data_IF_489787888125
#
_entry.id   IF_489787888125
#
_cell.length_a   1.000
_cell.length_b   1.000
_cell.length_c   1.000
_cell.angle_alpha   90.00
_cell.angle_beta   90.00
_cell.angle_gamma   90.00
#
_symmetry.space_group_name_H-M   'P 1'
#
loop_
_entity.id
_entity.type
_entity.pdbx_description
1 polymer ?
#
# COMPACT_ATOMS: atom_id res chain seq x y z
N UNK A 1 -10.53 13.57 9.24
CA UNK A 1 -9.36 12.86 8.96
C UNK A 1 -9.56 12.13 8.06
N UNK A 2 -8.34 12.37 7.04
CA UNK A 2 -8.46 11.49 5.92
C UNK A 2 -7.04 10.10 5.56
N UNK A 3 -7.70 9.17 5.39
CA UNK A 3 -6.72 7.51 5.61
C UNK A 3 -6.73 7.20 4.42
N UNK A 4 -5.77 7.15 3.89
CA UNK A 4 -5.36 6.87 2.22
C UNK A 4 -4.41 5.18 2.77
N UNK A 5 -4.87 4.42 1.96
CA UNK A 5 -4.03 3.19 1.82
C UNK A 5 -4.88 2.32 0.30
N UNK A 6 -3.74 1.29 0.27
CA UNK A 6 -3.81 0.67 -1.43
C UNK A 6 -3.64 -1.03 -1.06
N UNK A 7 -3.69 -1.11 -1.76
CA UNK A 7 -3.69 -2.85 -2.69
C UNK A 7 -3.43 -4.18 -1.62
N UNK A 8 -4.73 -3.76 -1.11
CA UNK A 8 -4.85 -5.35 -0.41
C UNK A 8 -4.79 -6.25 -0.72
N UNK A 9 -5.59 -6.00 -2.11
CA UNK A 9 -4.92 -7.95 -2.93
C UNK A 9 -6.24 -8.26 -2.58
N UNK A 10 -7.56 -8.67 -2.01
CA UNK A 10 -8.07 -9.71 -1.59
C UNK A 10 -8.71 -10.62 -2.85
N UNK A 11 -8.25 -11.85 -2.72
CA UNK A 11 -8.23 -12.65 -3.65
C UNK A 11 -9.14 -13.83 -3.39
N UNK A 12 -9.75 -14.55 -4.29
CA UNK A 12 -10.48 -16.25 -4.36
C UNK A 12 -9.67 -16.91 -3.66
N UNK A 13 -8.24 -16.92 -3.58
CA UNK A 13 -7.49 -17.79 -2.84
C UNK A 13 -6.90 -18.90 -3.30
N UNK A 14 -7.25 -19.49 -4.70
CA UNK A 14 -6.81 -20.10 -5.31
C UNK A 14 -5.43 -20.42 -5.79
N UNK A 15 -4.69 -18.98 -6.34
CA UNK A 15 -3.20 -19.15 -6.60
C UNK A 15 -2.30 -18.62 -5.46
N UNK A 16 -2.93 -17.88 -4.69
CA UNK A 16 -2.46 -17.23 -3.05
C UNK A 16 -3.18 -16.34 -2.20
N UNK A 17 -2.65 -16.33 -0.99
CA UNK A 17 -3.59 -16.00 0.12
C UNK A 17 -3.59 -14.18 0.00
N UNK A 18 -4.34 -13.58 -0.57
CA UNK A 18 -4.27 -11.77 -0.13
C UNK A 18 -4.67 -11.65 1.29
N UNK A 19 -4.74 -10.44 1.63
CA UNK A 19 -5.19 -10.15 2.60
C UNK A 19 -6.22 -10.62 4.00
N UNK A 20 -5.71 -10.46 5.42
CA UNK A 20 -6.81 -11.23 6.37
C UNK A 20 -7.42 -10.39 7.25
N UNK A 21 -8.34 -11.21 8.19
CA UNK A 21 -9.16 -10.02 9.03
C UNK A 21 -8.26 -9.71 9.85
N UNK A 22 -7.21 -10.19 10.43
CA UNK A 22 -6.20 -9.78 11.20
C UNK A 22 -5.47 -8.68 10.98
N UNK A 23 -5.15 -8.41 9.21
CA UNK A 23 -4.80 -7.78 9.22
C UNK A 23 -5.42 -5.96 8.76
N UNK A 24 -6.48 -6.37 8.50
CA UNK A 24 -7.76 -5.18 8.68
C UNK A 24 -8.58 -4.88 9.99
N UNK A 25 -8.10 -5.68 11.31
CA UNK A 25 -8.04 -5.50 12.59
C UNK A 25 -6.86 -4.42 13.05
N UNK A 26 -5.54 -5.13 12.54
CA UNK A 26 -4.36 -4.50 12.93
C UNK A 26 -4.22 -2.44 12.62
N UNK A 27 -5.14 -2.38 10.92
CA UNK A 27 -5.22 -1.60 10.74
C UNK A 27 -6.56 -0.58 11.07
N UNK A 28 -7.98 -0.87 11.54
CA UNK A 28 -8.80 -0.60 12.09
C UNK A 28 -8.03 0.21 13.82
N UNK A 29 -7.52 -0.76 14.06
CA UNK A 29 -6.98 -0.31 15.47
C UNK A 29 -5.71 1.41 15.13
N UNK A 30 -5.10 0.87 14.07
CA UNK A 30 -4.29 1.96 13.59
C UNK A 30 -4.67 2.90 13.32
N UNK A 31 -6.02 3.27 12.62
CA UNK A 31 -6.69 4.36 12.30
C UNK A 31 -7.38 4.82 13.95
N UNK A 32 -8.32 4.07 14.58
CA UNK A 32 -8.64 4.33 16.08
C UNK A 32 -7.00 5.31 16.66
N UNK A 33 -6.34 4.62 16.66
CA UNK A 33 -5.02 5.41 17.59
C UNK A 33 -4.98 7.05 17.12
N UNK A 34 -4.61 6.82 15.43
CA UNK A 34 -4.41 7.79 14.85
C UNK A 34 -5.64 9.26 14.83
N UNK A 35 -7.07 8.80 14.78
CA UNK A 35 -8.34 9.51 15.47
C UNK A 35 -8.45 10.11 16.68
N UNK A 36 -7.35 9.47 17.48
CA UNK A 36 -7.26 10.35 19.12
C UNK A 36 -6.02 11.09 19.23
N UNK A 37 -5.07 10.51 18.27
CA UNK A 37 -3.70 11.47 17.95
C UNK A 37 -4.36 13.03 17.24
N UNK A 38 -5.02 13.15 16.34
CA UNK A 38 -5.66 14.10 15.42
C UNK A 38 -6.42 14.88 16.41
N UNK A 39 -6.94 14.05 17.66
CA UNK A 39 -8.10 15.43 18.24
C UNK A 39 -7.17 16.11 19.35
N UNK A 40 -6.16 16.12 19.65
CA UNK A 40 -5.37 17.19 20.07
C UNK A 40 -5.16 18.02 19.44
N UNK A 41 -4.83 19.27 19.65
CA UNK A 41 -5.30 21.06 19.34
C UNK A 41 -4.05 21.41 19.86
N UNK A 42 -3.38 22.50 19.02
CA UNK A 42 -2.19 23.49 19.16
C UNK A 42 -2.25 24.31 20.37
N UNK A 43 -3.53 24.36 21.42
CA UNK A 43 -3.14 24.81 22.58
C UNK A 43 -3.15 23.78 23.87
N UNK A 44 -2.79 22.33 23.22
CA UNK A 44 -2.56 21.09 23.91
C UNK A 44 -3.86 20.84 24.61
N UNK A 45 -5.08 21.20 24.33
CA UNK A 45 -6.73 20.60 24.24
C UNK A 45 -7.00 19.48 23.28
N UNK A 46 -6.97 18.60 23.75
CA UNK A 46 -8.22 17.05 22.63
C UNK A 46 -9.75 17.41 22.66
N UNK A 47 -10.17 17.63 21.43
CA UNK A 47 -11.58 17.46 21.48
C UNK A 47 -11.19 16.56 20.18
N UNK A 48 -12.51 15.35 20.34
CA UNK A 48 -13.07 14.60 19.22
C UNK A 48 -12.78 15.42 17.73
N UNK A 49 -11.82 14.76 16.95
CA UNK A 49 -12.59 14.94 15.42
C UNK A 49 -13.55 14.44 14.89
N UNK A 50 -14.34 15.64 14.16
CA UNK A 50 -15.86 15.39 13.56
C UNK A 50 -15.86 14.05 12.83
N UNK A 51 -14.92 13.39 11.88
CA UNK A 51 -15.56 12.46 11.26
C UNK A 51 -13.97 11.76 10.95
N UNK A 52 -14.09 10.53 10.11
CA UNK A 52 -12.82 9.86 9.34
C UNK A 52 -13.38 9.67 7.99
N UNK A 53 -12.74 9.79 6.96
CA UNK A 53 -12.59 9.34 5.49
C UNK A 53 -11.50 8.20 5.73
N UNK A 54 -11.87 6.93 5.07
CA UNK A 54 -11.14 5.88 4.77
C UNK A 54 -11.00 5.57 3.21
N UNK A 55 -9.99 5.93 2.30
CA UNK A 55 -9.90 5.77 1.00
C UNK A 55 -9.21 4.59 0.95
N UNK A 56 -9.67 3.59 0.12
CA UNK A 56 -9.25 2.37 -0.28
C UNK A 56 -8.56 2.79 -1.75
N UNK A 57 -7.36 2.90 -1.99
CA UNK A 57 -6.68 3.81 -3.26
C UNK A 57 -6.68 2.65 -4.56
N UNK A 58 -7.51 1.89 -4.97
CA UNK A 58 -7.58 0.66 -5.87
C UNK A 58 -6.62 -0.72 -5.29
N UNK A 59 -6.76 -1.45 -6.07
CA UNK A 59 -6.24 -2.88 -5.81
C UNK A 59 -7.13 -3.38 -4.73
N UNK A 60 -8.12 -3.25 -3.90
CA UNK A 60 -8.76 -3.38 -2.94
C UNK A 60 -8.91 -5.20 -3.05
N UNK A 61 -9.17 -5.46 -4.58
CA UNK A 61 -9.16 -6.98 -4.79
C UNK A 61 -8.75 -7.13 -5.86
N UNK A 62 -7.68 -8.22 -5.84
CA UNK A 62 -7.02 -9.04 -6.66
C UNK A 62 -7.61 -10.50 -7.41
N UNK A 63 -8.26 -9.72 -8.55
CA UNK A 63 -9.19 -11.02 -9.82
C UNK A 63 -8.60 -11.26 -10.54
N UNK A 64 -7.62 -10.78 -10.67
CA UNK A 64 -6.26 -11.37 -11.69
C UNK A 64 -5.82 -12.68 -10.98
N UNK A 65 -5.51 -12.49 -10.00
CA UNK A 65 -4.92 -13.49 -9.08
C UNK A 65 -5.76 -14.98 -9.00
N UNK A 66 -6.50 -15.20 -9.82
CA UNK A 66 -7.63 -16.56 -9.64
C UNK A 66 -6.62 -17.75 -10.72
N UNK A 67 -6.50 -18.84 -10.45
CA UNK A 67 -6.20 -20.01 -11.44
C UNK A 67 -7.63 -20.30 -12.34
N UNK A 68 -8.35 -19.42 -12.11
CA UNK A 68 -9.53 -19.72 -13.14
C UNK A 68 -9.24 -19.56 -14.75
N UNK A 69 -8.33 -18.11 -14.73
CA UNK A 69 -7.62 -17.58 -16.25
C UNK A 69 -6.90 -18.26 -16.74
N UNK A 70 -6.27 -19.39 -16.08
CA UNK A 70 -5.38 -20.24 -16.99
C UNK A 70 -5.86 -21.30 -17.82
N UNK A 71 -7.75 -21.76 -18.05
CA UNK A 71 -8.24 -22.11 -19.00
C UNK A 71 -7.84 -21.47 -20.56
N UNK A 72 -8.69 -21.60 -21.23
CA UNK A 72 -9.22 -21.28 -23.16
C UNK A 72 -9.25 -19.38 -22.82
N UNK A 73 -9.71 -18.94 -21.88
CA UNK A 73 -10.26 -17.80 -21.16
C UNK A 73 -9.54 -16.67 -20.65
N UNK A 74 -9.18 -15.62 -20.47
CA UNK A 74 -8.37 -14.71 -20.02
C UNK A 74 -9.17 -13.37 -19.75
N UNK A 75 -8.67 -12.63 -18.36
CA UNK A 75 -9.51 -11.29 -18.22
C UNK A 75 -9.23 -10.80 -19.41
N UNK A 76 -8.56 -10.26 -20.33
CA UNK A 76 -8.57 -9.36 -21.49
C UNK A 76 -9.42 -9.82 -22.36
N UNK A 77 -10.20 -11.21 -22.43
CA UNK A 77 -10.81 -11.33 -23.29
C UNK A 77 -12.05 -10.53 -23.66
N UNK A 78 -12.30 -9.83 -24.05
CA UNK A 78 -13.23 -8.74 -24.17
C UNK A 78 -14.90 -9.85 -23.88
N UNK A 79 -16.31 -8.94 -23.55
CA UNK A 79 -17.42 -9.16 -23.57
C UNK A 79 -17.76 -10.49 -23.26
N UNK A 80 -18.75 -11.21 -23.24
CA UNK A 80 -20.02 -12.48 -23.09
C UNK A 80 -18.91 -13.67 -22.58
N UNK A 81 -17.30 -14.11 -23.02
CA UNK A 81 -16.09 -14.78 -23.21
C UNK A 81 -15.51 -14.70 -21.59
N UNK A 82 -15.50 -13.41 -21.25
CA UNK A 82 -14.45 -13.55 -20.07
C UNK A 82 -15.85 -13.26 -18.91
N UNK A 83 -17.05 -12.69 -19.28
CA UNK A 83 -17.90 -12.31 -17.85
C UNK A 83 -17.87 -13.52 -17.34
N UNK A 84 -19.00 -14.86 -17.31
CA UNK A 84 -18.78 -15.97 -16.38
C UNK A 84 -17.53 -16.32 -16.14
N UNK A 85 -16.34 -16.21 -15.89
CA UNK A 85 -15.38 -16.41 -15.63
C UNK A 85 -15.15 -15.33 -14.50
N UNK A 86 -15.25 -14.04 -14.68
CA UNK A 86 -14.97 -12.55 -13.70
C UNK A 86 -16.11 -12.98 -12.82
N UNK A 87 -17.34 -13.07 -13.58
CA UNK A 87 -18.19 -13.36 -12.05
C UNK A 87 -18.20 -14.35 -11.05
N UNK A 88 -16.82 -15.47 -11.85
CA UNK A 88 -17.00 -16.49 -10.96
C UNK A 88 -15.89 -16.10 -9.68
N UNK A 89 -14.97 -15.45 -10.51
CA UNK A 89 -13.96 -15.02 -9.63
C UNK A 89 -14.45 -13.73 -8.52
N UNK A 90 -15.36 -13.11 -8.70
CA UNK A 90 -15.80 -12.11 -7.90
C UNK A 90 -16.53 -12.86 -6.75
N UNK A 91 -17.41 -13.83 -7.18
CA UNK A 91 -18.22 -14.60 -6.18
C UNK A 91 -17.29 -15.72 -5.20
N UNK A 92 -16.19 -15.99 -6.00
CA UNK A 92 -15.46 -16.69 -4.79
C UNK A 92 -14.55 -15.59 -3.91
N UNK A 93 -14.25 -14.51 -4.42
CA UNK A 93 -13.82 -13.62 -3.51
C UNK A 93 -14.53 -12.73 -2.79
N UNK A 94 -16.05 -12.87 -2.85
CA UNK A 94 -16.72 -12.56 -1.85
C UNK A 94 -16.82 -12.99 -0.15
N UNK A 95 -16.20 -14.57 -0.32
CA UNK A 95 -16.23 -15.05 1.78
C UNK A 95 -14.73 -14.25 1.71
N UNK A 96 -13.74 -14.43 1.35
CA UNK A 96 -12.43 -13.79 1.79
C UNK A 96 -12.76 -12.71 2.21
N UNK A 97 -13.39 -11.45 0.81
CA UNK A 97 -13.94 -10.26 0.98
C UNK A 97 -14.72 -10.12 2.45
N UNK A 98 -15.75 -10.89 2.64
CA UNK A 98 -16.33 -10.67 3.89
C UNK A 98 -16.13 -10.82 5.44
N UNK A 99 -14.97 -11.83 5.17
CA UNK A 99 -13.82 -11.80 6.50
C UNK A 99 -13.13 -10.60 6.46
N UNK A 100 -12.42 -10.32 5.50
CA UNK A 100 -11.28 -9.28 5.55
C UNK A 100 -12.08 -7.76 5.87
N UNK A 101 -12.86 -7.22 5.07
CA UNK A 101 -13.83 -6.14 4.98
C UNK A 101 -14.79 -5.97 6.27
N UNK A 102 -15.68 -7.45 6.83
CA UNK A 102 -16.20 -7.56 7.84
C UNK A 102 -16.04 -6.55 9.30
N UNK A 103 -15.05 -6.26 9.61
CA UNK A 103 -14.76 -4.98 10.59
C UNK A 103 -15.16 -3.61 9.95
N UNK A 104 -14.48 -3.24 9.04
CA UNK A 104 -14.79 -2.25 8.50
C UNK A 104 -16.05 -1.37 8.52
N UNK A 105 -17.17 -2.52 7.56
CA UNK A 105 -18.78 -2.49 7.43
C UNK A 105 -19.35 -2.43 8.83
N UNK A 106 -18.75 -3.03 9.92
CA UNK A 106 -19.12 -2.92 11.42
C UNK A 106 -18.45 -1.23 11.77
N UNK A 107 -17.53 -0.69 11.35
CA UNK A 107 -16.90 0.06 12.02
C UNK A 107 -17.69 1.68 11.46
N UNK A 108 -17.85 1.60 9.81
CA UNK A 108 -19.10 1.91 9.19
C UNK A 108 -20.32 2.66 10.03
N UNK A 109 -21.04 1.57 10.20
CA UNK A 109 -22.22 1.40 11.00
C UNK A 109 -22.31 2.36 12.40
N UNK A 110 -21.13 1.96 12.82
CA UNK A 110 -21.13 2.03 14.23
C UNK A 110 -20.12 3.52 14.80
N UNK A 111 -19.23 4.39 13.85
CA UNK A 111 -18.55 5.09 13.76
C UNK A 111 -17.36 4.25 14.52
N UNK A 112 -16.27 5.62 14.46
CA UNK A 112 -14.94 4.69 15.12
C UNK A 112 -14.99 5.74 16.78
N UNK A 113 -14.64 4.69 18.06
CA UNK A 113 -14.83 4.56 19.50
C UNK A 113 -13.46 5.90 19.81
N UNK A 114 -13.38 7.04 19.77
CA UNK A 114 -12.06 7.78 20.61
C UNK A 114 -12.95 8.20 21.85
N UNK A 115 -12.54 9.14 22.96
CA UNK A 115 -12.49 9.04 24.34
C UNK A 115 -13.18 9.88 23.74
N UNK A 116 -13.92 10.72 25.16
CA UNK A 116 -14.77 12.43 25.05
C UNK A 116 -13.80 13.19 25.98
N UNK A 117 -13.79 14.50 25.22
CA UNK A 117 -12.93 15.87 26.30
C UNK A 117 -13.76 15.72 27.85
N UNK A 118 -12.57 15.93 28.64
CA UNK A 118 -13.37 16.63 29.66
C UNK A 118 -13.85 17.90 29.98
N UNK A 119 -13.67 18.36 30.84
CA UNK A 119 -14.00 20.19 31.05
C UNK A 119 -12.36 20.97 30.75
N UNK A 120 -11.55 20.05 31.26
CA UNK A 120 -10.03 20.77 31.14
C UNK A 120 -9.35 20.28 29.82
N UNK A 121 -10.11 19.90 28.92
CA UNK A 121 -9.83 20.08 27.38
C UNK A 121 -8.73 18.03 27.44
N UNK A 122 -8.98 17.67 28.11
CA UNK A 122 -8.17 15.99 28.65
C UNK A 122 -9.40 14.81 27.65
N UNK A 123 -8.87 13.71 27.45
CA UNK A 123 -9.49 12.64 26.90
C UNK A 123 -9.53 12.00 28.29
N UNK A 124 -11.11 11.29 28.18
CA UNK A 124 -11.59 10.48 29.51
C UNK A 124 -11.87 9.46 28.66
N UNK A 125 -10.94 8.25 29.12
CA UNK A 125 -11.00 7.02 28.42
C UNK A 125 -12.21 6.16 28.93
N UNK A 126 -12.86 6.66 30.07
CA UNK A 126 -13.83 6.12 30.40
C UNK A 126 -15.25 6.44 29.69
N UNK A 127 -15.42 7.55 29.13
CA UNK A 127 -16.56 8.09 28.35
C UNK A 127 -16.36 7.89 26.72
N UNK A 128 -16.63 6.99 26.17
CA UNK A 128 -16.24 6.93 24.38
C UNK A 128 -17.41 7.98 23.66
N UNK A 129 -16.91 8.52 22.65
CA UNK A 129 -17.34 9.17 21.92
C UNK A 129 -17.60 8.31 20.16
N UNK A 130 -18.85 8.35 19.28
CA UNK A 130 -18.63 7.59 18.03
C UNK A 130 -18.69 8.58 17.05
N UNK A 131 -17.50 8.56 16.60
CA UNK A 131 -17.18 9.54 15.40
C UNK A 131 -17.92 8.59 14.01
N UNK A 132 -18.01 9.33 13.04
CA UNK A 132 -18.82 8.96 11.54
C UNK A 132 -17.42 8.36 10.71
N UNK A 133 -17.69 7.16 10.43
CA UNK A 133 -16.29 6.64 9.34
C UNK A 133 -17.29 6.81 8.00
N UNK A 134 -16.49 7.07 6.97
CA UNK A 134 -17.29 6.74 5.52
C UNK A 134 -15.94 5.79 5.20
N UNK A 135 -16.13 5.42 3.95
CA UNK A 135 -15.28 4.27 3.34
C UNK A 135 -15.26 4.78 1.84
N UNK A 136 -14.55 4.53 0.90
CA UNK A 136 -14.79 4.48 -0.22
C UNK A 136 -13.32 3.51 -0.94
N UNK A 137 -13.97 2.77 -1.64
CA UNK A 137 -13.14 2.42 -2.80
C UNK A 137 -12.80 2.95 -3.61
N UNK A 138 -11.40 3.02 -4.32
CA UNK A 138 -11.18 3.51 -5.51
C UNK A 138 -11.21 2.19 -6.52
N UNK A 139 -11.40 1.52 -7.89
CA UNK A 139 -10.83 1.02 -9.01
C UNK A 139 -9.59 0.91 -9.05
N UNK A 140 -8.83 -0.54 -9.04
CA UNK A 140 -7.32 -0.50 -9.34
C UNK A 140 -7.10 -1.43 -10.95
N UNK A 141 -6.05 -1.76 -11.14
CA UNK A 141 -5.61 -2.13 -12.35
C UNK A 141 -6.28 -4.08 -11.88
N UNK A 142 -5.56 -4.30 -10.82
CA UNK A 142 -6.37 -6.11 -10.24
C UNK A 142 -7.28 -5.96 -10.01
N UNK A 143 -8.23 -5.25 -9.68
CA UNK A 143 -9.86 -5.16 -9.79
C UNK A 143 -11.02 -3.97 -10.45
N UNK A 144 -10.07 -4.20 -11.74
CA UNK A 144 -10.97 -3.60 -12.83
C UNK A 144 -12.12 -3.67 -13.25
N UNK A 145 -13.03 -2.94 -13.02
CA UNK A 145 -14.67 -3.47 -13.35
C UNK A 145 -15.50 -2.82 -11.82
N UNK A 146 -14.77 -2.79 -10.91
CA UNK A 146 -15.14 -2.50 -9.26
C UNK A 146 -16.01 -1.14 -9.33
N UNK A 147 -15.73 -0.26 -10.13
CA UNK A 147 -16.54 0.94 -10.28
C UNK A 147 -17.88 0.50 -11.07
N UNK A 148 -18.02 -0.88 -11.81
CA UNK A 148 -19.31 -0.85 -12.56
C UNK A 148 -19.88 -2.35 -11.90
N UNK A 149 -21.46 -2.21 -12.56
CA UNK A 149 -21.87 -3.43 -12.59
C UNK A 149 -22.69 -3.84 -11.36
N UNK A 150 -22.87 -5.12 -10.91
CA UNK A 150 -23.31 -5.54 -9.56
C UNK A 150 -22.03 -5.57 -8.62
N UNK A 151 -21.17 -5.27 -8.74
CA UNK A 151 -20.27 -5.01 -7.91
C UNK A 151 -20.46 -3.80 -6.52
N UNK A 152 -20.15 -2.50 -7.60
CA UNK A 152 -20.35 -1.43 -7.52
C UNK A 152 -21.94 -1.13 -6.26
N UNK A 153 -23.08 -2.00 -6.98
CA UNK A 153 -24.21 -1.80 -6.06
C UNK A 153 -24.32 -2.71 -4.57
N UNK A 154 -23.52 -4.08 -4.74
CA UNK A 154 -23.11 -4.69 -3.75
C UNK A 154 -22.13 -3.86 -2.58
N UNK A 155 -21.19 -3.04 -2.84
CA UNK A 155 -20.53 -1.87 -2.01
C UNK A 155 -21.58 -0.95 -1.79
N UNK A 156 -22.32 0.15 -2.82
CA UNK A 156 -23.09 0.51 -2.34
C UNK A 156 -24.17 0.51 -1.09
N UNK A 157 -24.86 -1.31 -1.40
CA UNK A 157 -25.81 -1.57 -0.24
C UNK A 157 -25.15 -1.64 1.03
N UNK A 158 -23.42 -1.91 1.30
CA UNK A 158 -22.92 -1.92 2.22
C UNK A 158 -22.81 -0.30 3.18
N UNK A 159 -23.14 0.32 2.47
CA UNK A 159 -22.82 2.03 2.97
C UNK A 159 -21.26 2.42 2.52
N UNK A 160 -20.34 1.53 1.37
CA UNK A 160 -19.05 1.93 0.92
C UNK A 160 -19.55 2.82 -0.60
N UNK A 161 -18.61 3.88 -0.56
CA UNK A 161 -18.93 4.34 -1.91
C UNK A 161 -17.89 3.89 -2.97
N UNK A 162 -18.06 3.91 -4.19
CA UNK A 162 -16.99 3.44 -5.70
C UNK A 162 -16.66 4.68 -6.36
N UNK A 163 -15.66 4.72 -6.97
CA UNK A 163 -15.34 5.21 -8.22
C UNK A 163 -14.00 5.10 -8.89
N UNK A 164 -13.35 6.33 -9.20
CA UNK A 164 -12.02 6.53 -9.91
C UNK A 164 -11.13 6.79 -9.28
N UNK A 165 -11.82 8.12 -8.57
CA UNK A 165 -10.83 8.98 -8.05
C UNK A 165 -11.82 9.40 -6.93
N UNK A 166 -11.25 10.08 -5.58
CA UNK A 166 -11.77 10.81 -4.75
C UNK A 166 -11.18 12.19 -4.81
N UNK A 167 -12.00 13.23 -4.30
CA UNK A 167 -11.20 14.30 -3.46
C UNK A 167 -12.27 14.94 -3.11
N UNK A 168 -11.49 16.22 -2.10
CA UNK A 168 -11.93 16.77 -1.18
C UNK A 168 -10.62 18.07 -0.51
N UNK A 169 -11.50 19.26 -0.33
CA UNK A 169 -10.75 20.05 0.31
C UNK A 169 -8.94 20.31 -0.34
N UNK A 170 -8.88 20.24 -1.64
CA UNK A 170 -7.98 20.27 -2.62
C UNK A 170 -6.92 19.17 -2.80
N UNK A 171 -7.44 18.31 -1.86
CA UNK A 171 -6.84 16.54 -1.99
C UNK A 171 -7.03 15.97 -3.13
N UNK A 172 -6.62 15.13 -3.90
CA UNK A 172 -7.11 14.16 -5.30
C UNK A 172 -6.15 12.99 -4.40
N UNK A 173 -7.05 11.82 -4.59
CA UNK A 173 -6.61 10.48 -4.01
C UNK A 173 -7.33 9.94 -5.50
N UNK A 174 -5.99 9.04 -6.14
CA UNK A 174 -6.84 8.01 -7.44
C UNK A 174 -5.60 6.40 -6.86
N UNK A 175 -5.92 5.70 -7.45
CA UNK A 175 -5.12 4.63 -7.66
C UNK A 175 -3.66 4.63 -8.54
N UNK A 176 -3.23 5.39 -9.67
CA UNK A 176 -1.98 5.48 -10.12
C UNK A 176 -1.64 4.48 -10.73
N UNK A 177 -2.47 3.81 -11.49
CA UNK A 177 -2.10 2.61 -12.68
C UNK A 177 -1.55 3.35 -13.78
N UNK A 178 -2.12 4.39 -14.14
CA UNK A 178 -1.60 5.46 -15.45
C UNK A 178 -0.59 5.98 -15.17
N UNK A 179 0.57 5.72 -14.15
CA UNK A 179 2.00 6.09 -13.85
C UNK A 179 2.64 4.92 -14.14
N UNK A 180 1.97 3.84 -14.19
CA UNK A 180 3.05 2.52 -14.42
C UNK A 180 2.76 1.88 -15.59
N UNK A 181 4.70 1.96 -16.27
CA UNK A 181 4.05 1.41 -17.85
C UNK A 181 3.90 0.00 -17.88
N UNK A 182 4.03 -0.96 -17.03
CA UNK A 182 3.14 -1.95 -16.92
C UNK A 182 2.04 -2.64 -17.00
N UNK A 183 1.08 -0.79 -17.18
CA UNK A 183 -0.32 -0.63 -16.89
C UNK A 183 -0.98 0.84 -17.65
N UNK A 184 -0.24 0.61 -18.71
CA UNK A 184 -1.13 1.29 -19.80
C UNK A 184 -2.62 1.60 -20.08
N UNK A 185 -3.04 2.86 -19.58
CA UNK A 185 -4.33 2.99 -20.15
C UNK A 185 -5.21 2.50 -21.18
N UNK A 186 -6.18 2.30 -21.43
CA UNK A 186 -6.81 1.78 -22.34
C UNK A 186 -7.03 2.64 -23.45
N UNK A 187 -6.44 2.36 -24.88
CA UNK A 187 -6.85 2.89 -25.94
C UNK A 187 -8.44 2.09 -25.66
N UNK A 188 -9.38 2.92 -25.78
CA UNK A 188 -10.71 2.57 -24.96
C UNK A 188 -11.51 2.39 -26.37
N UNK A 189 -11.17 2.33 -27.35
CA UNK A 189 -11.52 2.40 -28.29
C UNK A 189 -11.62 0.85 -29.74
N UNK A 190 -11.24 -0.49 -28.96
CA UNK A 190 -10.86 -1.75 -29.60
C UNK A 190 -11.85 -2.85 -28.44
N UNK A 191 -12.52 -3.55 -29.60
CA UNK A 191 -13.26 -4.91 -29.22
C UNK A 191 -12.19 -6.05 -28.84
N UNK A 192 -10.89 -5.71 -29.12
CA UNK A 192 -9.94 -6.89 -29.19
C UNK A 192 -8.59 -6.16 -28.15
N UNK A 193 -8.84 -5.42 -26.76
CA UNK A 193 -7.48 -4.65 -26.17
C UNK A 193 -6.72 -5.92 -25.70
N UNK A 194 -4.96 -5.40 -26.21
CA UNK A 194 -4.52 -6.44 -25.91
C UNK A 194 -3.98 -6.73 -24.51
N UNK A 195 -3.29 -7.89 -23.54
CA UNK A 195 -3.16 -7.44 -22.52
C UNK A 195 -2.20 -6.46 -22.11
N UNK A 196 -2.57 -5.77 -21.08
CA UNK A 196 -1.02 -4.99 -20.42
C UNK A 196 -0.01 -5.70 -19.94
N UNK A 197 1.66 -5.86 -19.93
CA UNK A 197 2.45 -6.27 -19.59
C UNK A 197 2.29 -7.03 -18.56
N UNK A 198 1.60 -5.66 -17.25
CA UNK A 198 0.93 -6.40 -15.91
C UNK A 198 -0.30 -7.45 -15.81
N UNK A 199 -0.86 -7.38 -16.78
CA UNK A 199 -2.08 -8.33 -16.62
C UNK A 199 -1.36 -9.75 -17.27
N UNK A 200 -0.36 -9.61 -18.19
CA UNK A 200 0.32 -10.83 -18.85
C UNK A 200 0.96 -11.81 -18.28
N UNK A 201 1.72 -10.91 -16.92
CA UNK A 201 2.89 -11.41 -15.96
C UNK A 201 1.85 -11.62 -14.65
N UNK A 202 0.91 -10.86 -14.15
CA UNK A 202 0.13 -11.95 -13.52
C UNK A 202 -1.22 -12.74 -13.54
N UNK A 203 -1.16 -12.77 -14.38
CA UNK A 203 -1.97 -13.99 -15.04
C UNK A 203 -1.07 -15.25 -15.49
N UNK A 204 -0.64 -15.08 -16.75
CA UNK A 204 0.47 -16.59 -17.40
C UNK A 204 1.60 -16.79 -16.78
N UNK A 205 2.04 -15.61 -16.17
CA UNK A 205 3.14 -15.95 -15.01
C UNK A 205 2.88 -16.64 -14.02
N UNK A 206 2.37 -15.48 -13.14
CA UNK A 206 2.47 -16.05 -11.27
C UNK A 206 1.22 -16.70 -11.02
N UNK A 207 0.56 -16.87 -11.63
CA UNK A 207 -0.63 -17.76 -11.43
C UNK A 207 -0.19 -19.49 -12.08
N UNK A 208 0.21 -19.13 -13.41
CA UNK A 208 0.83 -20.64 -13.58
C UNK A 208 1.83 -20.73 -12.80
N UNK A 209 2.80 -20.55 -12.49
CA UNK A 209 3.67 -20.78 -11.90
C UNK A 209 3.04 -21.13 -10.20
N UNK A 210 2.63 -20.01 -9.40
CA UNK A 210 1.64 -20.65 -8.56
C UNK A 210 0.61 -22.58 -8.56
N UNK A 211 0.02 -22.51 -9.88
CA UNK A 211 -0.42 -23.88 -10.23
C UNK A 211 0.25 -24.79 -10.14
N UNK A 212 1.87 -24.33 -10.67
CA UNK A 212 3.22 -25.39 -11.01
C UNK A 212 3.42 -26.20 -9.10
N UNK A 213 3.57 -25.02 -8.28
CA UNK A 213 4.17 -25.03 -7.15
C UNK A 213 3.12 -25.38 -6.47
N UNK A 214 1.23 -25.24 -6.56
CA UNK A 214 0.86 -26.19 -5.44
C UNK A 214 0.43 -27.51 -6.11
N UNK A 215 0.93 -27.51 -7.15
CA UNK A 215 0.87 -29.24 -7.56
C UNK A 215 1.96 -30.35 -7.11
N UNK A 216 3.20 -29.70 -6.84
CA UNK A 216 4.08 -30.46 -6.56
C UNK A 216 4.45 -30.62 -4.54
N UNK A 217 4.15 -31.31 -3.71
CA UNK A 217 3.73 -31.17 -2.49
C UNK A 217 5.66 -30.82 -2.32
N UNK A 218 6.59 -31.35 -2.51
CA UNK A 218 7.92 -30.80 -2.19
C UNK A 218 8.54 -29.43 -2.57
N UNK A 219 7.53 -28.69 -3.57
CA UNK A 219 7.70 -27.27 -3.38
C UNK A 219 6.77 -26.27 -2.91
N UNK A 220 5.70 -27.13 -2.62
CA UNK A 220 4.48 -26.48 -2.11
C UNK A 220 4.47 -25.75 -0.70
N UNK A 221 5.64 -26.47 0.25
CA UNK A 221 5.93 -25.31 1.40
C UNK A 221 7.05 -24.07 1.57
N UNK A 222 7.63 -23.63 0.85
CA UNK A 222 8.58 -22.49 0.46
C UNK A 222 7.83 -22.08 -0.78
N UNK A 223 7.67 -21.98 -2.22
CA UNK A 223 6.37 -21.84 -2.87
C UNK A 223 5.66 -21.10 -2.18
N UNK A 224 4.41 -21.08 -1.80
CA UNK A 224 3.56 -20.69 -1.47
C UNK A 224 3.83 -19.48 -0.83
N UNK A 225 4.84 -19.43 -0.04
CA UNK A 225 5.59 -17.96 0.74
C UNK A 225 5.84 -16.85 -0.95
N UNK A 226 6.99 -17.73 -1.49
CA UNK A 226 7.33 -16.86 -2.62
C UNK A 226 6.25 -16.56 -3.56
N UNK A 227 4.98 -17.47 -3.98
CA UNK A 227 3.97 -16.85 -5.06
C UNK A 227 3.45 -15.29 -3.77
N UNK A 228 3.52 -15.55 -2.80
CA UNK A 228 2.93 -14.48 -2.27
C UNK A 228 3.49 -13.18 -2.47
N UNK A 229 4.70 -13.10 -2.05
CA UNK A 229 6.07 -11.99 -2.22
C UNK A 229 6.14 -11.89 -3.73
N UNK A 230 5.81 -12.29 -4.64
CA UNK A 230 6.04 -12.44 -6.32
C UNK A 230 4.16 -11.68 -6.32
N UNK A 231 3.33 -12.08 -5.98
CA UNK A 231 2.07 -11.50 -5.62
C UNK A 231 2.15 -9.57 -4.85
N UNK A 232 3.24 -9.53 -4.00
CA UNK A 232 2.68 -8.63 -3.19
C UNK A 232 4.17 -7.59 -3.69
N UNK A 233 4.75 -7.51 -4.84
CA UNK A 233 5.40 -6.56 -5.02
C UNK A 233 6.18 -6.62 -6.71
N UNK A 234 6.48 -5.34 -6.71
CA UNK A 234 6.54 -5.13 -8.49
C UNK A 234 7.35 -6.44 -9.56
N UNK A 235 7.32 -6.33 -10.73
CA UNK A 235 7.87 -7.43 -11.52
C UNK A 235 8.96 -7.53 -11.78
N UNK A 236 9.69 -6.39 -11.84
CA UNK A 236 11.44 -5.88 -11.56
C UNK A 236 11.88 -6.80 -10.64
N UNK A 237 11.70 -6.86 -9.27
CA UNK A 237 11.87 -7.74 -8.48
C UNK A 237 11.40 -9.52 -8.23
N UNK A 238 11.11 -9.82 -9.45
CA UNK A 238 10.31 -11.71 -9.47
C UNK A 238 12.12 -12.35 -9.58
N UNK A 239 12.84 -11.72 -10.11
CA UNK A 239 14.24 -12.86 -10.33
C UNK A 239 14.69 -12.61 -9.19
N UNK A 240 15.17 -11.48 -8.60
CA UNK A 240 15.90 -11.49 -6.99
C UNK A 240 15.05 -12.33 -5.75
N UNK A 241 13.38 -12.00 -5.74
CA UNK A 241 12.95 -13.19 -4.95
C UNK A 241 12.89 -14.44 -5.43
N UNK A 242 12.67 -15.20 -6.31
CA UNK A 242 13.21 -16.56 -7.02
C UNK A 242 14.56 -17.01 -6.41
N UNK A 243 15.26 -16.02 -6.72
CA UNK A 243 16.67 -16.08 -6.81
C UNK A 243 16.94 -16.64 -4.97
N UNK A 244 16.59 -15.53 -3.98
CA UNK A 244 16.49 -15.71 -2.98
C UNK A 244 15.87 -17.02 -2.34
N UNK A 245 14.61 -17.30 -2.53
CA UNK A 245 13.79 -18.67 -2.11
C UNK A 245 15.28 -20.01 -2.88
N UNK A 246 15.24 -19.66 -3.81
CA UNK A 246 16.64 -20.89 -4.47
C UNK A 246 17.53 -21.29 -3.66
N UNK A 247 18.49 -19.97 -3.12
CA UNK A 247 19.39 -19.46 -2.63
C UNK A 247 19.23 -19.70 -1.17
N UNK A 248 18.21 -20.43 -0.35
CA UNK A 248 18.21 -20.27 0.94
C UNK A 248 18.64 -21.75 1.85
N UNK A 249 20.10 -21.31 2.06
CA UNK A 249 21.21 -22.21 2.76
C UNK A 249 20.34 -23.37 3.89
N UNK A 250 20.21 -24.23 3.34
CA UNK A 250 19.41 -25.14 4.08
C UNK A 250 17.71 -25.67 3.96
N UNK A 251 17.62 -25.39 2.37
CA UNK A 251 16.54 -26.27 1.85
C UNK A 251 16.95 -27.32 1.70
N UNK A 252 15.66 -28.22 1.24
CA UNK A 252 16.24 -29.86 0.31
C UNK A 252 16.39 -29.93 -0.96
N UNK A 253 17.63 -29.49 -1.69
CA UNK A 253 18.05 -29.31 -2.80
C UNK A 253 17.22 -29.50 -4.19
N UNK A 254 16.35 -30.69 -3.99
CA UNK A 254 15.46 -31.47 -4.65
C UNK A 254 13.91 -30.43 -4.43
N UNK A 255 13.74 -29.49 -4.23
CA UNK A 255 12.71 -28.89 -3.60
C UNK A 255 13.39 -27.37 -4.61
N UNK A 256 14.58 -26.77 -4.30
CA UNK A 256 15.12 -26.36 -5.01
C UNK A 256 14.87 -25.97 -6.29
N UNK A 257 15.75 -27.09 -6.96
CA UNK A 257 15.58 -27.50 -8.19
C UNK A 257 14.24 -27.30 -8.64
N UNK A 258 13.74 -28.22 -8.12
CA UNK A 258 11.86 -28.15 -8.17
C UNK A 258 11.18 -26.81 -8.97
N UNK A 259 11.68 -25.78 -7.93
CA UNK A 259 10.99 -24.48 -7.63
C UNK A 259 11.60 -23.54 -9.26
N UNK A 260 12.79 -24.02 -9.17
CA UNK A 260 14.03 -23.41 -10.27
C UNK A 260 13.24 -23.80 -11.52
N UNK A 261 12.95 -24.91 -11.98
CA UNK A 261 12.47 -25.46 -13.07
C UNK A 261 11.30 -25.31 -12.99
N UNK A 262 10.49 -24.94 -12.64
CA UNK A 262 8.87 -24.39 -12.63
C UNK A 262 9.18 -23.07 -12.90
N UNK A 263 9.72 -22.52 -12.33
CA UNK A 263 10.17 -20.93 -12.44
C UNK A 263 10.27 -20.77 -13.84
N UNK A 264 12.02 -21.31 -14.36
CA UNK A 264 12.03 -21.43 -15.79
C UNK A 264 10.80 -21.85 -16.75
N UNK A 265 10.57 -22.89 -16.83
CA UNK A 265 9.17 -22.93 -17.52
C UNK A 265 8.06 -22.31 -17.68
N UNK A 266 7.36 -21.93 -16.70
CA UNK A 266 6.47 -20.19 -16.08
C UNK A 266 7.27 -19.49 -17.06
N UNK A 267 8.46 -18.85 -17.15
CA UNK A 267 8.98 -17.51 -17.54
C UNK A 267 8.73 -18.30 -19.36
N UNK A 268 9.12 -19.10 -19.83
CA UNK A 268 9.24 -19.47 -21.07
C UNK A 268 7.93 -19.46 -21.65
N UNK A 269 7.13 -19.88 -20.92
CA UNK A 269 5.49 -20.06 -21.42
C UNK A 269 4.95 -18.80 -21.26
N UNK A 270 4.95 -18.29 -20.50
CA UNK A 270 4.46 -16.70 -20.15
C UNK A 270 5.22 -15.87 -21.39
N UNK A 271 6.32 -16.18 -21.95
CA UNK A 271 7.10 -15.29 -23.18
C UNK A 271 6.30 -15.46 -24.52
N UNK A 272 6.33 -16.78 -24.85
CA UNK A 272 5.42 -17.05 -25.99
C UNK A 272 4.11 -17.34 -26.03
N UNK A 273 3.07 -16.80 -25.01
CA UNK A 273 1.73 -16.37 -24.40
C UNK A 273 1.62 -14.88 -24.73
N UNK A 274 2.45 -14.30 -24.24
CA UNK A 274 2.83 -12.78 -24.40
C UNK A 274 3.01 -12.37 -25.34
N UNK A 275 3.74 -12.42 -26.63
CA UNK A 275 4.29 -12.46 -27.57
C UNK A 275 3.22 -12.81 -28.41
N UNK A 276 2.31 -13.95 -28.60
CA UNK A 276 1.13 -14.38 -29.26
C UNK A 276 0.00 -13.70 -28.64
N UNK A 277 -0.39 -13.15 -27.90
CA UNK A 277 -1.22 -11.92 -27.38
C UNK A 277 -0.99 -10.65 -27.86
N UNK A 278 -0.21 -10.43 -28.11
CA UNK A 278 -0.06 -9.10 -28.60
C UNK A 278 0.73 -8.21 -27.35
N UNK A 279 1.29 -8.69 -26.54
CA UNK A 279 1.61 -7.96 -25.31
C UNK A 279 2.67 -7.01 -26.18
N UNK A 280 2.97 -5.75 -26.14
CA UNK A 280 3.74 -4.96 -26.75
C UNK A 280 4.03 -3.29 -25.42
N UNK A 281 4.90 -3.04 -25.90
CA UNK A 281 5.42 -1.43 -24.83
C UNK A 281 5.70 -0.71 -26.13
N UNK A 282 4.80 0.89 -25.77
CA UNK A 282 5.83 2.08 -26.55
C UNK A 282 7.28 2.05 -26.99
N UNK A 283 8.19 0.83 -26.09
CA UNK A 283 9.67 1.00 -26.01
C UNK A 283 10.40 0.69 -27.43
N UNK A 284 11.15 1.58 -27.45
CA UNK A 284 12.90 0.99 -28.68
C UNK A 284 12.97 -0.54 -29.01
N UNK A 285 12.62 -0.85 -27.87
CA UNK A 285 13.44 -2.68 -27.34
C UNK A 285 12.00 -3.12 -27.54
N UNK A 286 12.02 -4.83 -27.63
CA UNK A 286 11.10 -5.67 -27.17
C UNK A 286 11.24 -5.68 -25.80
N UNK A 287 10.33 -5.65 -25.22
CA UNK A 287 10.22 -5.31 -23.47
C UNK A 287 9.98 -6.85 -23.26
N UNK A 288 8.96 -7.66 -23.99
CA UNK A 288 9.21 -9.04 -23.78
C UNK A 288 9.98 -9.93 -23.30
N UNK A 289 10.59 -9.80 -24.27
CA UNK A 289 12.09 -10.57 -24.42
C UNK A 289 13.02 -9.97 -23.91
N UNK A 290 12.85 -8.73 -23.42
CA UNK A 290 14.31 -8.27 -22.64
C UNK A 290 13.97 -8.62 -20.76
N UNK A 291 12.61 -8.75 -20.31
CA UNK A 291 12.23 -9.16 -19.72
C UNK A 291 12.46 -10.39 -19.10
N UNK A 292 11.88 -11.49 -20.27
CA UNK A 292 12.18 -13.01 -20.29
C UNK A 292 13.28 -13.43 -20.19
N UNK A 293 14.56 -12.71 -20.26
CA UNK A 293 16.32 -12.98 -19.67
C UNK A 293 16.08 -12.64 -18.39
N UNK A 294 15.90 -10.94 -18.35
CA UNK A 294 15.75 -10.98 -16.86
C UNK A 294 15.26 -11.88 -16.12
N UNK A 295 14.27 -12.14 -16.34
CA UNK A 295 13.28 -13.55 -15.19
C UNK A 295 13.96 -14.80 -15.45
N UNK A 296 14.59 -14.92 -16.75
CA UNK A 296 15.55 -16.21 -16.53
C UNK A 296 16.78 -16.14 -15.55
N UNK A 297 17.13 -15.18 -15.76
CA UNK A 297 18.78 -15.01 -14.85
C UNK A 297 19.10 -15.33 -13.19
N UNK A 298 17.94 -15.83 -13.20
CA UNK A 298 18.11 -16.75 -11.41
C UNK A 298 19.37 -16.88 -11.40
N UNK A 299 20.11 -17.44 -12.05
CA UNK A 299 21.84 -17.98 -11.38
C UNK A 299 22.96 -16.93 -11.76
N UNK A 300 22.72 -15.89 -12.41
CA UNK A 300 23.88 -15.03 -12.27
C UNK A 300 24.44 -14.81 -10.21
N UNK A 301 25.06 -14.39 -10.28
CA UNK A 301 25.06 -13.65 -8.79
C UNK A 301 24.36 -12.26 -8.41
N UNK A 302 23.78 -11.66 -8.09
CA UNK A 302 23.03 -10.20 -7.65
C UNK A 302 24.44 -8.89 -8.23
N UNK A 303 24.23 -8.86 -9.65
CA UNK A 303 24.80 -8.15 -9.95
C UNK A 303 24.27 -6.59 -9.43
N UNK A 304 25.17 -5.91 -8.88
CA UNK A 304 24.50 -4.56 -8.23
C UNK A 304 23.41 -4.04 -9.28
N UNK A 305 22.36 -3.80 -9.01
CA UNK A 305 21.38 -3.97 -9.84
C UNK A 305 22.03 -2.67 -11.25
N UNK A 306 21.94 -3.19 -12.22
CA UNK A 306 22.56 -2.38 -13.62
C UNK A 306 22.22 -1.05 -13.69
N UNK A 307 23.12 0.04 -13.13
CA UNK A 307 22.34 1.48 -12.78
C UNK A 307 21.57 1.91 -13.89
N UNK A 308 20.02 2.25 -13.37
CA UNK A 308 18.82 0.98 -14.34
C UNK A 308 18.86 2.27 -15.05
N UNK A 309 19.26 2.40 -16.49
CA UNK A 309 18.88 3.30 -17.77
C UNK A 309 16.93 3.65 -18.06
N UNK A 310 16.27 2.92 -17.20
CA UNK A 310 15.27 3.36 -16.95
C UNK A 310 14.54 5.11 -16.25
N UNK A 311 15.15 5.38 -15.91
CA UNK A 311 15.35 6.19 -15.28
C UNK A 311 15.16 7.88 -16.92
N UNK A 312 16.06 7.42 -17.53
CA UNK A 312 16.02 8.01 -18.99
C UNK A 312 15.01 7.40 -19.90
N UNK A 313 15.40 5.67 -20.15
CA UNK A 313 14.90 4.58 -21.42
C UNK A 313 13.68 4.42 -20.91
N UNK A 314 13.05 4.83 -20.28
CA UNK A 314 11.26 4.54 -20.38
C UNK A 314 10.85 6.21 -20.67
N UNK A 315 11.35 7.06 -21.31
CA UNK A 315 11.27 8.36 -21.66
C UNK A 315 10.20 8.93 -20.47
N UNK A 316 10.16 8.53 -19.34
CA UNK A 316 9.53 9.37 -18.09
C UNK A 316 10.55 9.90 -17.58
N UNK A 317 10.83 11.21 -18.31
CA UNK A 317 10.93 12.58 -18.01
C UNK A 317 10.79 12.75 -15.99
N UNK A 318 10.61 11.83 -15.33
CA UNK A 318 9.89 12.01 -13.78
C UNK A 318 11.45 11.97 -13.15
N UNK A 319 12.41 12.76 -12.71
CA UNK A 319 13.30 12.82 -11.25
C UNK A 319 12.83 13.18 -10.18
N UNK A 320 12.93 11.46 -9.75
CA UNK A 320 12.59 10.94 -8.81
C UNK A 320 13.51 11.61 -7.20
N UNK A 321 13.41 12.85 -7.26
CA UNK A 321 14.25 13.35 -6.17
C UNK A 321 13.69 12.78 -4.99
N UNK A 322 15.42 12.36 -4.50
CA UNK A 322 14.92 11.31 -3.07
C UNK A 322 14.50 11.99 -1.86
N UNK A 323 13.39 11.46 -1.65
CA UNK A 323 12.89 12.32 -0.34
C UNK A 323 12.87 12.06 0.79
N UNK A 324 14.18 12.87 1.35
CA UNK A 324 14.49 13.41 2.56
C UNK A 324 13.80 13.66 3.47
N UNK A 325 13.26 12.78 4.22
CA UNK A 325 12.39 12.96 5.41
C UNK A 325 12.76 14.12 6.36
N UNK A 326 13.56 14.87 6.78
CA UNK A 326 13.77 15.56 7.51
C UNK A 326 13.49 17.42 7.37
N UNK A 327 13.40 17.36 5.89
CA UNK A 327 13.09 18.81 5.72
C UNK A 327 11.79 18.68 4.93
N UNK A 328 10.95 18.16 4.85
CA UNK A 328 9.38 17.72 4.16
C UNK A 328 8.68 19.02 4.41
N UNK A 329 7.89 19.55 3.55
CA UNK A 329 7.04 20.80 3.86
C UNK A 329 6.03 19.59 4.17
N UNK A 330 5.04 20.13 5.69
CA UNK A 330 4.41 19.32 5.96
C UNK A 330 2.76 19.14 5.25
N UNK A 331 1.94 18.29 4.83
CA UNK A 331 1.03 18.40 4.11
C UNK A 331 0.04 19.62 4.40
N UNK A 332 -0.05 20.16 5.64
CA UNK A 332 -0.75 20.78 5.69
C UNK A 332 -0.33 22.16 5.92
N UNK A 333 0.63 22.38 5.46
CA UNK A 333 1.44 23.97 5.01
C UNK A 333 1.74 23.47 3.53
N UNK A 334 1.41 22.83 2.72
CA UNK A 334 0.81 22.80 1.54
C UNK A 334 -0.25 23.12 1.14
N UNK A 335 -1.40 22.93 2.17
CA UNK A 335 -2.54 23.30 1.97
C UNK A 335 -3.01 24.21 2.29
N UNK A 336 -2.34 24.83 3.05
CA UNK A 336 -2.84 26.31 3.48
C UNK A 336 -1.74 27.17 2.38
N UNK A 337 -1.09 26.38 1.36
CA UNK A 337 -0.39 27.11 0.20
C UNK A 337 -1.20 27.50 -0.98
N UNK A 338 -2.62 26.87 -1.06
CA UNK A 338 -3.45 26.55 -2.06
C UNK A 338 -3.05 25.43 -2.57
N UNK A 339 -1.52 24.67 -2.11
CA UNK A 339 -1.48 23.79 -3.11
C UNK A 339 -2.27 22.35 -3.23
N UNK A 340 -2.37 21.87 -4.38
CA UNK A 340 -3.62 20.58 -4.76
C UNK A 340 -2.05 19.49 -4.54
N UNK A 341 -2.68 18.56 -3.56
CA UNK A 341 -1.78 16.84 -3.11
C UNK A 341 -2.65 16.06 -4.08
N UNK A 342 -2.20 15.24 -4.95
CA UNK A 342 -2.65 13.95 -5.46
C UNK A 342 -1.78 12.42 -4.79
N UNK A 343 -2.91 11.99 -4.69
CA UNK A 343 -1.63 11.03 -3.79
C UNK A 343 -2.21 9.70 -4.59
N UNK A 344 -1.07 9.04 -4.51
CA UNK A 344 -1.54 7.54 -5.54
C UNK A 344 -1.00 6.66 -5.14
N UNK A 345 -2.18 5.59 -4.89
CA UNK A 345 -1.70 4.11 -4.14
C UNK A 345 -1.24 2.87 -5.04
N UNK A 346 -0.63 2.83 -6.14
CA UNK A 346 0.00 2.55 -6.80
C UNK A 346 1.32 2.56 -7.02
N UNK A 347 1.97 3.41 -7.41
CA UNK A 347 3.64 3.65 -7.92
C UNK A 347 4.21 3.51 -6.46
N UNK A 348 5.03 3.35 -6.30
CA UNK A 348 6.19 2.96 -5.29
C UNK A 348 6.12 4.54 -4.86
N UNK A 349 6.26 4.29 -3.38
CA UNK A 349 6.70 5.64 -2.32
C UNK A 349 7.22 6.66 -2.72
N UNK A 350 8.71 6.02 -3.29
CA UNK A 350 9.59 6.74 -3.57
C UNK A 350 9.53 7.81 -4.95
N UNK A 351 8.60 7.09 -5.55
CA UNK A 351 7.97 8.12 -6.57
C UNK A 351 7.32 9.32 -6.16
N UNK A 352 7.95 9.83 -4.77
CA UNK A 352 6.51 10.80 -3.99
C UNK A 352 7.33 12.18 -4.52
N UNK A 353 6.77 13.02 -5.38
CA UNK A 353 7.14 14.37 -6.22
C UNK A 353 6.59 15.28 -5.33
N UNK A 354 6.57 15.89 -3.88
CA UNK A 354 6.17 17.08 -3.27
C UNK A 354 6.71 17.86 -3.66
N UNK A 355 6.22 19.04 -3.91
CA UNK A 355 6.95 21.03 -4.17
C UNK A 355 7.84 21.18 -3.27
N UNK A 356 9.01 21.71 -3.65
CA UNK A 356 9.89 21.97 -3.32
C UNK A 356 9.59 23.33 -2.68
N UNK A 357 10.41 23.90 -1.03
CA UNK A 357 10.15 25.04 -0.10
C UNK A 357 10.31 26.49 -0.63
N UNK A 358 11.20 26.21 -2.14
CA UNK A 358 11.51 27.27 -2.47
C UNK A 358 10.66 28.17 -3.70
N UNK A 359 9.95 27.15 -4.48
CA UNK A 359 9.06 27.57 -5.44
C UNK A 359 8.14 28.04 -5.02
N UNK A 360 7.97 29.93 -5.79
CA UNK A 360 6.73 30.73 -5.57
C UNK A 360 6.13 30.34 -6.58
N UNK A 361 4.90 29.76 -6.22
CA UNK A 361 3.76 29.72 -7.00
C UNK A 361 3.52 31.03 -8.15
N UNK A 362 3.99 31.90 -7.11
CA UNK A 362 3.53 33.67 -8.41
C UNK A 362 3.54 33.52 -9.32
N UNK A 363 4.51 32.83 -10.57
CA UNK A 363 4.78 32.58 -11.98
C UNK A 363 3.89 31.40 -12.48
N UNK A 364 3.32 30.31 -11.54
CA UNK A 364 2.87 29.40 -12.54
C UNK A 364 2.03 28.44 -11.19
N UNK A 365 0.54 28.84 -11.31
CA UNK A 365 0.08 28.27 -10.86
C UNK A 365 -0.49 26.74 -10.75
N UNK A 366 0.09 26.82 -12.02
CA UNK A 366 -0.34 25.04 -12.31
C UNK A 366 1.34 24.11 -12.04
N UNK A 367 2.28 24.66 -11.14
CA UNK A 367 3.22 24.78 -10.59
C UNK A 367 3.13 23.90 -9.20
N UNK A 368 1.63 24.19 -8.86
CA UNK A 368 1.99 23.98 -7.41
C UNK A 368 0.67 22.52 -7.06
N UNK A 369 1.06 21.79 -8.09
CA UNK A 369 0.45 20.08 -7.68
C UNK A 369 1.66 19.45 -7.09
N UNK A 370 1.53 18.99 -5.71
CA UNK A 370 2.20 17.73 -5.18
C UNK A 370 1.56 16.36 -5.39
N UNK A 371 2.75 15.24 -6.01
CA UNK A 371 2.50 13.84 -5.98
C UNK A 371 2.87 13.22 -4.41
N UNK A 372 2.04 12.03 -3.92
CA UNK A 372 1.83 11.79 -2.73
C UNK A 372 1.99 9.90 -3.43
N UNK A 373 3.23 8.97 -3.40
CA UNK A 373 3.08 7.89 -3.65
C UNK A 373 2.86 6.84 -2.24
N UNK A 374 1.97 5.78 -2.32
CA UNK A 374 1.55 4.98 -1.44
C UNK A 374 1.93 3.58 -1.22
N UNK A 375 2.31 3.39 -3.03
CA UNK A 375 2.59 1.97 -3.40
C UNK A 375 3.60 1.50 -2.65
N UNK A 376 4.33 -0.09 -3.11
CA UNK A 376 5.01 -0.60 -1.89
C UNK A 376 6.19 -0.28 -2.32
N UNK A 377 7.20 0.00 -1.35
CA UNK A 377 8.54 0.57 -1.58
C UNK A 377 9.41 -0.31 -2.26
N UNK A 378 10.41 -0.04 -2.71
CA UNK A 378 11.54 -1.02 -3.50
C UNK A 378 12.27 -0.98 -2.88
N UNK A 379 12.29 -1.45 -1.44
CA UNK A 379 13.59 -1.68 -0.62
C UNK A 379 15.07 -2.24 -0.97
N UNK A 380 16.07 -1.02 -1.40
CA UNK A 380 16.90 -1.89 -2.06
C UNK A 380 17.80 -2.91 -1.67
N UNK A 381 17.85 -3.91 -2.92
CA UNK A 381 18.71 -5.17 -1.86
C UNK A 381 19.42 -5.14 -0.88
N UNK A 382 19.34 -4.85 0.61
CA UNK A 382 20.31 -4.78 1.71
C UNK A 382 21.57 -5.73 1.50
N UNK A 383 22.31 -5.28 1.28
CA UNK A 383 24.03 -5.42 1.38
C UNK A 383 24.02 -6.42 2.82
N UNK A 384 24.11 -8.08 2.57
CA UNK A 384 23.79 -8.55 3.28
C UNK A 384 24.91 -9.02 4.43
N UNK A 385 24.43 -8.06 5.36
CA UNK A 385 24.97 -7.64 6.91
C UNK A 385 24.16 -8.71 7.74
N UNK A 386 24.95 -9.71 8.13
CA UNK A 386 24.21 -10.72 9.47
C UNK A 386 24.31 -9.71 10.68
N UNK A 387 23.71 -8.55 10.62
CA UNK A 387 23.12 -8.25 11.83
C UNK A 387 21.65 -8.85 12.45
N UNK A 388 21.48 -9.54 13.34
CA UNK A 388 20.37 -9.88 13.77
C UNK A 388 19.57 -9.04 14.06
N UNK A 389 18.26 -8.29 13.43
CA UNK A 389 17.43 -6.61 13.78
C UNK A 389 16.50 -7.48 14.90
N UNK A 390 16.89 -6.69 15.99
CA UNK A 390 15.99 -7.58 17.42
C UNK A 390 14.87 -6.35 17.14
N UNK A 391 13.72 -7.57 16.61
CA UNK A 391 12.64 -6.81 16.71
C UNK A 391 12.18 -6.02 17.61
N UNK A 392 12.13 -4.89 17.69
CA UNK A 392 11.45 -4.19 18.88
C UNK A 392 10.36 -4.60 19.54
N UNK A 393 10.37 -5.44 19.98
CA UNK A 393 8.72 -5.39 20.93
C UNK A 393 8.01 -4.46 21.61
N UNK A 394 7.36 -3.97 20.99
CA UNK A 394 6.36 -3.06 21.54
C UNK A 394 5.33 -3.92 23.00
N UNK A 395 5.90 -3.34 24.12
CA UNK A 395 4.87 -3.72 25.40
C UNK A 395 3.96 -3.91 24.93
N UNK A 396 2.99 -4.31 25.85
CA UNK A 396 1.50 -4.27 26.27
C UNK A 396 0.96 -2.16 26.85
N UNK A 397 0.89 -1.71 26.08
CA UNK A 397 0.80 -0.48 27.09
C UNK A 397 -0.62 -0.02 26.86
N UNK A 398 -0.84 -0.28 28.36
CA UNK A 398 -1.88 -0.30 29.65
C UNK A 398 -1.90 1.65 29.87
N UNK A 399 -0.35 1.80 30.04
CA UNK A 399 0.00 3.22 30.95
C UNK A 399 0.17 4.34 29.61
N UNK A 400 -1.30 5.14 30.03
CA UNK A 400 -1.33 6.39 29.29
C UNK A 400 -0.05 7.35 29.23
N UNK A 401 0.59 7.48 30.19
CA UNK A 401 2.38 8.34 30.16
C UNK A 401 2.85 8.25 28.88
N UNK A 402 3.25 7.09 28.47
CA UNK A 402 4.02 6.78 27.05
C UNK A 402 3.94 7.53 26.26
N UNK A 403 2.77 8.57 25.66
CA UNK A 403 2.28 8.81 24.62
C UNK A 403 2.81 10.11 24.51
N UNK A 404 3.32 10.93 24.94
CA UNK A 404 3.45 12.24 24.95
C UNK A 404 5.16 12.17 24.11
N UNK A 405 6.01 11.70 24.25
CA UNK A 405 7.55 11.88 23.67
C UNK A 405 7.53 11.47 22.59
N UNK A 406 6.84 11.27 21.36
CA UNK A 406 7.13 10.75 20.34
C UNK A 406 6.95 12.35 19.20
N UNK A 407 8.02 12.54 18.92
CA UNK A 407 8.24 13.26 17.91
C UNK A 407 7.73 12.49 16.41
N UNK A 408 7.02 13.20 15.84
CA UNK A 408 5.89 12.37 14.28
C UNK A 408 5.17 13.35 14.05
N UNK A 409 5.52 13.32 12.44
CA UNK A 409 5.25 14.46 11.52
C UNK A 409 3.49 14.16 11.31
N UNK A 410 2.85 15.65 10.90
CA UNK A 410 1.43 15.31 11.01
C UNK A 410 0.92 14.64 9.44
N UNK A 411 1.94 14.40 9.15
CA UNK A 411 1.71 13.27 7.58
C UNK A 411 2.11 11.82 8.25
N UNK A 412 1.88 10.91 8.66
CA UNK A 412 2.12 9.58 9.41
C UNK A 412 2.03 8.44 8.38
N UNK A 413 2.99 8.28 7.67
CA UNK A 413 2.91 6.81 7.18
C UNK A 413 3.44 5.73 7.92
N UNK A 414 2.54 5.14 8.38
CA UNK A 414 1.76 3.94 9.67
C UNK A 414 3.39 2.70 8.05
N UNK A 415 3.97 2.33 8.20
CA UNK A 415 4.76 1.07 7.26
C UNK A 415 4.17 -0.20 8.05
N UNK A 416 3.63 -0.96 6.66
CA UNK A 416 3.03 -2.29 6.49
C UNK A 416 3.94 -3.19 6.95
N UNK A 417 3.09 -4.18 7.76
CA UNK A 417 4.16 -5.46 8.43
C UNK A 417 4.41 -6.36 7.20
N UNK A 418 5.79 -5.76 6.69
CA UNK A 418 6.30 -6.61 5.63
C UNK A 418 6.25 -7.96 5.35
N UNK A 419 6.25 -8.71 6.23
CA UNK A 419 5.89 -10.41 6.79
C UNK A 419 4.91 -10.52 5.63
N UNK A 420 4.14 -9.63 5.73
CA UNK A 420 2.72 -10.28 4.75
C UNK A 420 1.57 -9.09 4.36
N UNK A 421 2.73 -8.25 3.58
CA UNK A 421 2.20 -7.40 2.13
C UNK A 421 1.10 -6.79 2.92
N UNK A 422 1.62 -5.94 4.24
CA UNK A 422 0.48 -4.66 4.78
C UNK A 422 0.34 -3.92 4.26
N UNK A 423 -0.72 -2.96 3.98
CA UNK A 423 -0.75 -2.12 2.85
C UNK A 423 -0.11 -0.63 3.56
N UNK A 424 0.03 -0.06 2.69
CA UNK A 424 1.15 1.38 3.37
C UNK A 424 -0.38 2.00 3.59
N UNK A 425 0.28 3.12 4.98
CA UNK A 425 -1.01 3.53 5.45
C UNK A 425 -0.63 5.41 5.64
N UNK A 426 -1.42 6.28 4.44
CA UNK A 426 -1.08 7.56 5.11
C UNK A 426 -1.92 8.22 5.67
N UNK A 427 -1.82 8.58 6.84
CA UNK A 427 -3.08 9.97 7.64
C UNK A 427 -2.97 10.72 7.59
N UNK A 428 -3.67 12.06 6.99
CA UNK A 428 -3.52 13.18 6.54
C UNK A 428 -4.85 14.12 7.87
N UNK A 429 -4.49 14.77 8.44
CA UNK A 429 -5.26 15.58 9.40
C UNK A 429 -4.79 17.31 9.18
N UNK A 430 -6.14 17.72 9.03
CA UNK A 430 -5.66 19.37 9.15
C UNK A 430 -5.46 19.65 10.49
N UNK A 431 -4.54 21.03 10.54
CA UNK A 431 -3.93 21.96 11.85
C UNK A 431 -2.30 21.25 12.16
N UNK A 432 -1.39 22.71 12.04
CA UNK A 432 -0.09 22.29 12.24
C UNK A 432 0.30 22.73 13.87
N UNK A 433 1.32 21.88 14.51
CA UNK A 433 1.85 22.18 15.38
C UNK A 433 2.99 23.14 15.25
N UNK A 434 3.23 24.34 15.36
CA UNK A 434 4.07 25.51 15.35
C UNK A 434 5.14 25.51 16.67
N UNK A 435 5.76 24.71 17.35
CA UNK A 435 6.31 24.53 18.16
C UNK A 435 7.77 24.71 17.88
N UNK A 436 8.62 25.68 17.28
CA UNK A 436 9.76 25.83 17.67
C UNK A 436 10.48 27.67 17.54
N UNK A 437 9.80 28.27 18.24
CA UNK A 437 9.96 29.68 18.15
C UNK A 437 9.69 30.31 18.93
N UNK A 438 9.63 29.86 20.35
CA UNK A 438 9.63 31.08 22.04
C UNK A 438 10.33 30.14 22.94
N UNK A 439 11.88 30.49 22.70
CA UNK A 439 12.30 30.60 23.95
C UNK A 439 11.86 31.03 25.33
N UNK A 440 11.30 30.12 26.11
CA UNK A 440 11.16 30.60 27.93
C UNK A 440 12.25 30.50 28.30
N UNK A 441 13.26 31.23 29.59
CA UNK A 441 13.93 30.59 30.03
C UNK A 441 13.96 30.12 31.27
N UNK A 442 14.94 28.98 32.07
CA UNK A 442 14.66 27.98 32.60
C UNK A 442 14.00 28.76 33.87
N UNK A 443 12.71 28.36 34.79
CA UNK A 443 12.94 28.46 36.05
C UNK A 443 14.16 28.17 37.23
N UNK A 444 14.32 28.49 38.09
CA UNK A 444 15.47 28.36 39.13
C UNK A 444 15.03 27.86 39.87
N UNK A 445 15.72 26.27 40.06
CA UNK A 445 15.19 25.39 41.56
C UNK A 445 15.01 26.11 42.87
N UNK A 446 13.75 25.68 42.94
CA UNK A 446 13.03 26.21 44.74
C UNK A 446 14.29 25.28 46.02
N UNK A 447 14.60 26.03 46.72
CA UNK A 447 15.65 25.69 47.89
C UNK A 447 15.16 24.43 48.57
N UNK A 448 14.76 23.58 49.03
CA UNK A 448 14.70 22.51 49.91
C UNK A 448 15.18 23.30 51.24
N UNK A 449 14.43 22.98 52.49
CA UNK A 449 14.98 23.27 53.57
C UNK A 449 14.81 22.15 54.39
N UNK A 450 15.60 21.78 55.27
CA UNK A 450 15.50 20.52 55.97
C UNK A 450 16.07 20.77 57.64
N UNK A 451 14.43 20.88 58.79
CA UNK A 451 14.68 21.01 59.73
C UNK A 451 14.02 19.93 60.47
N UNK A 452 14.31 18.99 62.10
CA UNK A 452 13.47 18.37 62.07
C UNK A 452 13.70 17.91 63.77
N UNK A 453 13.39 17.39 65.06
CA UNK A 453 11.90 16.90 65.04
C UNK A 453 11.17 17.75 65.67
N UNK A 454 10.56 18.52 66.37
CA UNK A 454 11.06 17.69 68.43
C UNK A 454 9.51 17.47 68.94
N UNK A 455 9.01 16.28 69.23
CA UNK A 455 8.08 15.87 70.15
C UNK A 455 7.32 17.35 71.13
N UNK A 456 5.73 16.58 71.36
CA UNK A 456 5.24 16.64 72.49
C UNK A 456 3.71 16.65 72.43
N UNK A 457 2.84 16.10 73.03
CA UNK A 457 1.85 15.81 73.78
C UNK A 457 1.07 15.43 72.53
#
# INVERSE_FOLDING_TARGET
MLVVTANWGITDRSAWSGATAASAGRFLAAVRRSAIRAGWRPDGSYRPIASVDIVLAGDTFDWLGSLAWLGTVRPWHHGRRSEPVRERVISATIRPATAVLGPLVRALRRGVTVPMSDRHGRPRFGIMAHIPLRVTLLEGDLDQGLACGPTRHLAERMGIGVGETWSACGISVCHGHRCDPLWPAAAEDSDSRCPTLGMSLRVDLVCRFASVVASDPLTAAVGRKLVADLAARHPLSYTDLVRQACGADGGAADATDRLRAAWLESVETWRRLALRAGVHGDTAFDLVDALAARLSDIDSPASSPPACPADDALGLGLEAVPVSLGQQPTVAGLMLRGARLVVCGHPAAELSQLPSQGDRADHNPAAGAGMLCIGPRVVPASQGGNGASEVTKYPDLESATALADADMPPAAVIPGDGEHGGAEVVVLWDEIPPWKTSGRPAAAPGRVDHRTVVDAA
#
